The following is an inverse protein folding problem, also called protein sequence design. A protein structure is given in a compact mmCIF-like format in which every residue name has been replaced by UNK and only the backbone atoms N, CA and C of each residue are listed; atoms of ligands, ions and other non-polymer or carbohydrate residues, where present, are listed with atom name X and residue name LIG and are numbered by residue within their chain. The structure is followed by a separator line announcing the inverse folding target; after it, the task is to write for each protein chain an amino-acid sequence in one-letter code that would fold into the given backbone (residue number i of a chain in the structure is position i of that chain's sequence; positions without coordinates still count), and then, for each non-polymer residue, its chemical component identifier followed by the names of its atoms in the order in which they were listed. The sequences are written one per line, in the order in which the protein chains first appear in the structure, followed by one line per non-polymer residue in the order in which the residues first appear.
data_IF_630297976895
#
_entry.id   IF_630297976895
#
_cell.length_a   1.000
_cell.length_b   1.000
_cell.length_c   1.000
_cell.angle_alpha   90.00
_cell.angle_beta   90.00
_cell.angle_gamma   90.00
#
_symmetry.space_group_name_H-M   'P 1'
#
loop_
_entity.id
_entity.type
_entity.pdbx_description
1 polymer ?
#
# COMPACT_ATOMS: atom_id res chain seq x y z
N UNK A 1 -26.04 18.67 -6.69
CA UNK A 1 -24.76 19.04 -5.95
C UNK A 1 -23.93 17.76 -6.06
N UNK A 2 -23.41 17.10 -7.01
CA UNK A 2 -22.53 16.21 -7.29
C UNK A 2 -20.66 16.66 -7.49
N UNK A 3 -20.20 16.39 -5.69
CA UNK A 3 -19.17 16.57 -5.65
C UNK A 3 -18.20 15.54 -6.50
N UNK A 4 -17.07 16.79 -6.88
CA UNK A 4 -16.23 15.98 -7.49
C UNK A 4 -14.95 15.54 -6.99
N UNK A 5 -14.83 15.75 -5.83
CA UNK A 5 -13.81 15.47 -4.74
C UNK A 5 -14.13 14.27 -4.46
N UNK A 6 -15.01 13.30 -5.04
CA UNK A 6 -15.77 11.84 -4.92
C UNK A 6 -14.40 10.74 -6.21
N UNK A 7 -13.75 11.60 -6.94
CA UNK A 7 -12.87 11.01 -7.97
C UNK A 7 -11.25 11.17 -7.50
N UNK A 8 -11.36 11.94 -6.75
CA UNK A 8 -9.58 12.27 -6.16
C UNK A 8 -9.12 11.59 -5.10
N UNK A 9 -8.30 10.65 -4.47
CA UNK A 9 -7.84 10.41 -3.71
C UNK A 9 -6.35 10.77 -3.40
N UNK A 10 -6.43 11.47 -2.23
CA UNK A 10 -4.71 11.97 -1.54
C UNK A 10 -3.70 11.12 -0.74
N UNK A 11 -4.27 10.14 -0.64
CA UNK A 11 -3.78 9.00 0.33
C UNK A 11 -4.43 8.10 0.44
N UNK A 12 -3.92 6.31 0.62
CA UNK A 12 -3.98 5.44 1.68
C UNK A 12 -2.86 4.60 2.81
N UNK A 13 -4.01 3.64 3.04
CA UNK A 13 -2.60 3.15 4.25
C UNK A 13 -3.16 1.35 4.12
N UNK A 14 -2.06 0.80 3.73
CA UNK A 14 -1.96 -0.88 4.05
C UNK A 14 -1.44 -1.63 5.12
N UNK A 15 -1.81 -2.15 6.36
CA UNK A 15 -1.51 -2.73 7.31
C UNK A 15 -1.85 -4.14 7.60
N UNK A 16 -0.15 -4.49 7.87
CA UNK A 16 -0.34 -5.96 8.40
C UNK A 16 -0.45 -6.23 10.00
N UNK A 17 -1.91 -6.25 10.33
CA UNK A 17 -2.62 -6.15 11.48
C UNK A 17 -2.41 -7.31 12.38
N UNK A 18 -2.13 -9.10 12.14
CA UNK A 18 -2.27 -9.76 12.67
C UNK A 18 -0.87 -10.77 12.40
N UNK A 19 -0.38 -11.54 13.01
CA UNK A 19 0.91 -11.81 12.21
C UNK A 19 2.22 -11.42 12.31
N UNK A 20 2.25 -10.36 12.22
CA UNK A 20 3.08 -9.20 11.81
C UNK A 20 4.46 -9.47 12.70
N UNK A 21 5.75 -10.04 11.16
CA UNK A 21 7.10 -9.85 11.37
C UNK A 21 8.06 -9.27 11.37
N UNK A 22 8.41 -8.29 12.03
CA UNK A 22 8.89 -6.63 11.21
C UNK A 22 10.67 -7.51 10.26
N UNK A 23 10.90 -8.49 10.77
CA UNK A 23 12.21 -8.98 10.19
C UNK A 23 12.01 -9.64 8.58
N UNK A 24 10.47 -10.51 8.58
CA UNK A 24 10.26 -11.37 7.57
C UNK A 24 9.11 -10.57 6.95
N UNK A 25 8.45 -9.69 7.21
CA UNK A 25 6.82 -9.39 6.27
C UNK A 25 7.32 -7.91 5.66
N UNK A 26 7.19 -7.84 4.52
CA UNK A 26 7.67 -6.82 3.52
C UNK A 26 6.19 -6.80 3.05
N UNK A 27 5.30 -5.49 2.87
CA UNK A 27 4.53 -5.02 1.67
C UNK A 27 5.53 -4.48 0.46
N UNK A 28 5.42 -4.71 -0.61
CA UNK A 28 6.06 -4.34 -2.05
C UNK A 28 4.78 -3.38 -2.79
N UNK A 29 5.38 -2.67 -3.00
CA UNK A 29 4.64 -1.13 -4.09
C UNK A 29 5.54 -0.78 -4.76
N UNK A 30 5.03 -1.04 -6.03
CA UNK A 30 5.85 0.08 -7.24
C UNK A 30 5.14 1.56 -7.53
N UNK A 31 5.60 2.19 -7.35
CA UNK A 31 5.39 4.35 -7.41
C UNK A 31 4.62 3.72 -8.51
N UNK A 32 3.60 4.60 -8.68
CA UNK A 32 2.78 5.00 -9.87
C UNK A 32 2.61 6.20 -10.24
N UNK A 33 3.15 7.05 -11.53
CA UNK A 33 3.39 8.12 -11.87
C UNK A 33 2.56 9.19 -10.70
N UNK A 34 1.37 9.09 -10.23
CA UNK A 34 1.16 10.04 -8.80
C UNK A 34 0.89 9.79 -7.71
N UNK A 35 0.75 8.44 -7.68
CA UNK A 35 0.93 7.72 -6.01
C UNK A 35 2.51 6.89 -5.80
N UNK A 36 2.94 7.59 -4.74
CA UNK A 36 4.40 6.55 -4.18
C UNK A 36 4.06 6.12 -2.99
N UNK A 37 4.61 4.72 -3.00
CA UNK A 37 4.66 3.81 -1.48
C UNK A 37 5.36 4.28 -0.70
N UNK A 38 5.10 4.54 0.77
CA UNK A 38 6.36 4.69 1.83
C UNK A 38 6.16 3.21 2.61
N UNK A 39 7.02 2.10 3.10
CA UNK A 39 6.74 1.14 3.87
C UNK A 39 7.65 1.09 4.99
N UNK A 40 7.00 1.39 6.30
CA UNK A 40 7.31 1.29 7.32
C UNK A 40 7.69 -0.27 7.86
N UNK A 41 8.84 -0.94 7.73
CA UNK A 41 8.89 -2.02 8.32
C UNK A 41 8.95 -2.24 9.44
N UNK A 42 9.21 -1.21 10.79
CA UNK A 42 8.88 -1.90 11.99
C UNK A 42 7.68 -2.18 12.22
N UNK A 43 6.74 -1.55 11.74
CA UNK A 43 5.14 -1.27 11.85
C UNK A 43 4.27 -1.66 10.99
N UNK A 44 4.88 -2.75 9.42
CA UNK A 44 4.05 -3.50 9.34
C UNK A 44 3.01 -2.90 8.10
N UNK A 45 3.41 -1.25 8.02
CA UNK A 45 2.57 0.12 7.54
C UNK A 45 2.85 0.44 6.60
N UNK A 46 2.24 0.20 4.69
CA UNK A 46 2.93 1.00 3.81
C UNK A 46 1.87 1.75 3.74
N UNK A 47 2.26 3.62 3.30
CA UNK A 47 1.40 4.56 3.10
C UNK A 47 1.56 4.79 1.53
N UNK A 48 0.49 4.86 0.93
CA UNK A 48 0.34 5.68 -0.38
C UNK A 48 -0.12 7.13 0.01
N UNK A 49 0.66 7.40 -1.29
CA UNK A 49 0.26 9.42 -0.80
C UNK A 49 0.53 9.83 -2.15
N UNK A 50 -0.39 10.99 -2.26
CA UNK A 50 -0.58 11.62 -3.96
C UNK A 50 -2.09 11.90 -4.14
N UNK A 51 -2.05 12.71 -4.95
CA UNK A 51 -3.46 13.05 -5.59
C UNK A 51 -3.64 12.16 -7.15
N UNK A 52 -4.73 11.61 -6.88
CA UNK A 52 -4.91 10.64 -8.16
C UNK A 52 -6.40 9.68 -7.66
N UNK A 53 -6.59 9.27 -9.68
CA UNK A 53 -8.56 8.84 -9.37
C UNK A 53 -8.62 7.91 -8.29
N UNK A 54 -9.64 7.79 -7.26
CA UNK A 54 -9.95 6.45 -7.09
C UNK A 54 -9.92 5.20 -7.58
N UNK A 55 -10.20 5.24 -8.71
CA UNK A 55 -9.47 3.58 -10.24
C UNK A 55 -8.43 3.62 -9.89
N UNK A 56 -7.23 4.73 -10.13
CA UNK A 56 -5.87 4.74 -9.84
C UNK A 56 -5.36 3.81 -8.18
N UNK A 57 -6.16 4.39 -7.32
CA UNK A 57 -5.80 4.21 -5.92
C UNK A 57 -5.86 2.78 -6.02
N UNK A 58 -7.46 2.18 -6.38
CA UNK A 58 -7.55 1.20 -6.34
C UNK A 58 -6.90 -0.07 -7.48
N UNK A 59 -6.76 0.50 -8.10
CA UNK A 59 -5.18 -0.56 -9.01
C UNK A 59 -4.19 -0.85 -8.05
N UNK A 60 -3.85 0.29 -7.84
CA UNK A 60 -2.55 0.58 -6.68
C UNK A 60 -2.50 -0.33 -6.06
N UNK A 61 -3.64 0.06 -4.97
CA UNK A 61 -3.94 -1.01 -3.85
C UNK A 61 -4.00 -2.22 -4.09
N UNK A 62 -4.43 -3.23 -5.28
CA UNK A 62 -4.61 -4.43 -5.94
C UNK A 62 -2.85 -4.44 -6.22
N UNK A 63 -1.93 -4.04 -6.96
CA UNK A 63 -0.95 -4.20 -6.77
C UNK A 63 0.36 -4.27 -5.96
N UNK A 64 -0.32 -4.02 -4.80
CA UNK A 64 0.57 -3.91 -3.31
C UNK A 64 0.72 -5.89 -3.21
N UNK A 65 1.97 -5.91 -2.83
CA UNK A 65 2.04 -7.16 -2.96
C UNK A 65 2.53 -8.20 -1.22
N UNK A 66 2.13 -8.87 -0.73
CA UNK A 66 2.90 -9.03 0.16
C UNK A 66 3.95 -9.75 0.07
N UNK A 67 5.00 -9.88 0.97
CA UNK A 67 6.19 -10.69 0.48
C UNK A 67 6.60 -11.21 2.31
N UNK A 68 6.96 -12.25 2.48
CA UNK A 68 7.53 -13.01 3.79
C UNK A 68 8.67 -13.78 3.48
N UNK A 69 9.95 -13.30 3.90
CA UNK A 69 10.97 -13.55 3.68
C UNK A 69 11.61 -14.49 4.11
N UNK A 70 10.55 -15.57 5.02
CA UNK A 70 10.94 -16.69 5.46
C UNK A 70 11.37 -17.59 4.06
N UNK A 71 12.33 -17.54 4.01
CA UNK A 71 13.57 -18.85 2.82
C UNK A 71 13.11 -19.80 3.37
N UNK A 72 12.08 -20.59 3.98
CA UNK A 72 12.01 -21.67 4.41
C UNK A 72 10.53 -22.06 3.98
N UNK A 73 10.37 -22.88 3.02
CA UNK A 73 8.96 -23.68 2.92
C UNK A 73 9.59 -24.63 3.88
N UNK A 74 9.25 -24.92 4.87
CA UNK A 74 9.17 -26.07 5.77
C UNK A 74 8.56 -27.58 5.21
#
# INVERSE_FOLDING_TARGET
LSDVDDEYMTGATVEITDGFQSAEDKLAFTDTGSITGDYDAARGILTLSGADTVANYQAALRSVTYRNGSEDPT
#
